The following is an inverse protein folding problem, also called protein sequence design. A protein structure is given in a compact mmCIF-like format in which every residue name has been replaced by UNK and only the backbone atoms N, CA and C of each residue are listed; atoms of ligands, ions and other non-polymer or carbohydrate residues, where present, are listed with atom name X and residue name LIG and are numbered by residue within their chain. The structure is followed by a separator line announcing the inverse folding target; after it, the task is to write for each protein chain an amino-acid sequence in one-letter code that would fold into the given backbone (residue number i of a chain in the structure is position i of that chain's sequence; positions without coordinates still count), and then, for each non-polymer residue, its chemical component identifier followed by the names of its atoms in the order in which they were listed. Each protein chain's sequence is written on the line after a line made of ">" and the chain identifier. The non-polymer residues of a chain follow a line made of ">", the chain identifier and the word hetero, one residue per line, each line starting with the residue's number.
data_IF_314505316462
#
_entry.id   IF_314505316462
#
_cell.length_a   1.000
_cell.length_b   1.000
_cell.length_c   1.000
_cell.angle_alpha   90.00
_cell.angle_beta   90.00
_cell.angle_gamma   90.00
#
_symmetry.space_group_name_H-M   'P 1'
#
loop_
_entity.id
_entity.type
_entity.pdbx_description
1 polymer ?
#
# COMPACT_ATOMS: atom_id res chain seq x y z
N UNK A 1 -34.82 -22.31 37.19
CA UNK A 1 -33.99 -20.75 36.79
C UNK A 1 -31.80 -21.37 36.97
N UNK A 2 -31.38 -21.99 37.49
CA UNK A 2 -30.54 -22.52 37.80
C UNK A 2 -29.82 -23.31 36.28
N UNK A 3 -30.78 -24.13 36.19
CA UNK A 3 -30.15 -24.23 34.38
C UNK A 3 -30.13 -23.66 33.27
N UNK A 4 -31.22 -22.72 33.51
CA UNK A 4 -30.69 -21.50 32.46
C UNK A 4 -29.58 -20.68 32.61
N UNK A 5 -29.44 -20.42 33.71
CA UNK A 5 -27.71 -19.59 33.88
C UNK A 5 -26.79 -20.48 33.53
N UNK A 6 -26.72 -21.98 33.41
CA UNK A 6 -25.67 -22.53 32.87
C UNK A 6 -25.78 -23.03 31.78
N UNK A 7 -26.90 -22.76 30.71
CA UNK A 7 -27.16 -22.47 29.24
C UNK A 7 -26.60 -21.63 28.77
N UNK A 8 -26.73 -20.86 29.05
CA UNK A 8 -26.52 -19.00 28.83
C UNK A 8 -25.19 -18.47 28.88
N UNK A 9 -24.28 -19.24 30.30
CA UNK A 9 -22.83 -19.54 30.48
C UNK A 9 -22.02 -20.49 29.59
N UNK A 10 -22.88 -21.29 29.37
CA UNK A 10 -21.99 -22.39 28.15
C UNK A 10 -22.42 -21.72 26.69
N UNK A 11 -23.33 -21.22 26.27
CA UNK A 11 -23.29 -20.54 25.33
C UNK A 11 -22.40 -19.25 24.66
N UNK A 12 -22.31 -18.35 26.01
CA UNK A 12 -21.17 -17.19 26.10
C UNK A 12 -19.91 -17.52 26.02
N UNK A 13 -19.68 -18.82 26.24
CA UNK A 13 -18.42 -19.19 26.24
C UNK A 13 -18.25 -19.96 24.81
N UNK A 14 -18.79 -20.67 24.17
CA UNK A 14 -18.72 -21.17 23.24
C UNK A 14 -18.54 -19.90 21.85
N UNK A 15 -19.05 -18.38 21.95
CA UNK A 15 -18.95 -17.85 21.42
C UNK A 15 -17.75 -16.73 21.43
N UNK A 16 -16.65 -17.64 22.17
CA UNK A 16 -15.58 -16.96 22.69
C UNK A 16 -14.32 -17.52 21.66
N UNK A 17 -14.49 -17.89 19.95
CA UNK A 17 -13.15 -18.43 19.04
C UNK A 17 -13.55 -17.29 17.95
N UNK A 18 -12.38 -17.32 17.53
CA UNK A 18 -11.97 -16.27 16.13
C UNK A 18 -11.56 -17.05 15.50
N UNK A 19 -11.20 -17.14 14.32
CA UNK A 19 -10.09 -17.69 13.51
C UNK A 19 -9.17 -16.77 12.56
N UNK A 20 -8.11 -16.93 13.06
CA UNK A 20 -7.46 -15.79 12.08
C UNK A 20 -7.09 -16.64 10.66
N UNK A 21 -6.88 -16.35 9.39
CA UNK A 21 -6.35 -16.96 8.78
C UNK A 21 -5.46 -16.78 7.82
N UNK A 22 -5.19 -17.94 7.32
CA UNK A 22 -3.73 -17.66 6.77
C UNK A 22 -3.87 -16.80 5.58
N UNK A 23 -2.04 -16.51 5.85
CA UNK A 23 -2.12 -14.77 5.38
C UNK A 23 -2.17 -13.75 6.22
N UNK A 24 -3.15 -13.74 7.28
CA UNK A 24 -2.97 -12.88 7.88
C UNK A 24 -2.60 -12.83 9.44
N UNK A 25 -2.58 -12.69 9.94
CA UNK A 25 -1.73 -12.59 11.70
C UNK A 25 -2.44 -11.85 12.74
N UNK A 26 -3.03 -12.27 14.02
CA UNK A 26 -4.21 -11.83 15.21
C UNK A 26 -3.10 -10.92 16.08
N UNK A 27 -3.65 -9.24 16.41
CA UNK A 27 -3.34 -8.62 17.49
C UNK A 27 -4.27 -8.62 18.35
N UNK A 28 -3.83 -8.85 19.62
CA UNK A 28 -4.91 -8.97 20.16
C UNK A 28 -5.25 -7.54 21.05
N UNK A 29 -5.97 -6.91 21.35
CA UNK A 29 -6.34 -5.92 22.36
C UNK A 29 -7.20 -6.01 23.44
N UNK A 30 -6.87 -6.05 24.01
CA UNK A 30 -7.40 -5.79 25.95
C UNK A 30 -7.48 -4.73 26.44
N UNK A 31 -9.07 -3.97 26.93
CA UNK A 31 -8.71 -2.74 27.14
C UNK A 31 -8.16 -1.73 26.87
N UNK A 32 -8.12 -1.59 25.57
CA UNK A 32 -7.38 -0.74 24.94
C UNK A 32 -5.83 -1.04 25.06
N UNK A 33 -4.97 -1.94 25.97
CA UNK A 33 -3.58 -2.87 25.85
C UNK A 33 -3.54 -3.39 24.36
N UNK A 34 -2.46 -3.54 23.59
CA UNK A 34 -2.24 -4.51 22.85
C UNK A 34 -1.19 -5.50 23.68
N UNK A 35 -1.36 -6.57 23.01
CA UNK A 35 0.00 -7.37 23.82
C UNK A 35 0.76 -7.38 22.28
N UNK A 36 2.07 -7.80 23.03
CA UNK A 36 3.17 -7.40 22.12
C UNK A 36 3.49 -8.77 21.37
N UNK A 37 2.69 -10.06 21.15
CA UNK A 37 2.95 -11.19 20.36
C UNK A 37 1.33 -11.10 19.54
N UNK A 38 2.14 -10.73 18.47
CA UNK A 38 1.32 -11.62 16.92
C UNK A 38 0.64 -13.14 16.97
N UNK A 39 -0.50 -13.05 16.88
CA UNK A 39 -1.28 -14.73 17.03
C UNK A 39 -0.90 -15.17 15.52
N UNK A 40 -0.77 -16.40 15.65
CA UNK A 40 -0.28 -17.39 14.05
C UNK A 40 -2.20 -17.42 13.67
N UNK A 41 -1.78 -18.02 12.62
CA UNK A 41 -3.05 -18.28 11.76
C UNK A 41 -3.96 -19.60 12.59
N UNK A 42 -4.97 -19.74 12.67
CA UNK A 42 -5.70 -20.54 13.46
C UNK A 42 -6.85 -20.06 14.65
N UNK A 43 -7.53 -21.56 15.08
CA UNK A 43 -8.37 -21.18 15.63
C UNK A 43 -7.87 -20.54 17.19
N UNK A 44 -8.16 -18.83 17.35
CA UNK A 44 -8.09 -18.37 18.82
C UNK A 44 -9.39 -18.31 19.37
N UNK A 45 -8.73 -18.37 21.04
CA UNK A 45 -9.95 -18.17 21.56
C UNK A 45 -9.74 -17.24 22.94
N UNK A 46 -11.14 -15.94 22.85
CA UNK A 46 -10.42 -14.68 23.26
C UNK A 46 -12.03 -14.46 24.04
N UNK A 47 -12.21 -13.61 25.14
CA UNK A 47 -13.65 -13.24 25.73
C UNK A 47 -13.77 -11.89 24.45
N UNK A 48 -14.83 -11.84 23.65
CA UNK A 48 -15.57 -10.90 22.72
C UNK A 48 -16.06 -9.62 24.03
N UNK A 49 -16.19 -9.99 24.89
CA UNK A 49 -16.41 -8.64 25.34
C UNK A 49 -15.84 -7.09 25.88
N UNK A 50 -13.98 -8.41 26.21
CA UNK A 50 -13.22 -7.19 26.58
C UNK A 50 -12.15 -6.98 25.73
N UNK A 51 -11.86 -8.16 24.60
CA UNK A 51 -11.09 -8.29 23.94
C UNK A 51 -11.37 -8.26 22.32
N UNK A 52 -11.02 -7.64 21.88
CA UNK A 52 -10.53 -7.56 19.72
C UNK A 52 -9.40 -8.23 19.61
N UNK A 53 -9.70 -9.09 18.46
CA UNK A 53 -8.74 -9.40 17.63
C UNK A 53 -8.81 -8.58 16.04
N UNK A 54 -7.26 -7.86 15.89
CA UNK A 54 -7.18 -7.15 14.79
C UNK A 54 -6.36 -7.91 14.19
N UNK A 55 -6.87 -8.04 12.32
CA UNK A 55 -6.19 -8.71 11.78
C UNK A 55 -5.73 -8.25 10.80
N UNK A 56 -3.91 -8.73 10.67
CA UNK A 56 -3.36 -7.29 9.96
C UNK A 56 -3.03 -8.41 9.23
N UNK A 57 -2.76 -8.46 7.67
CA UNK A 57 -2.79 -9.03 6.48
C UNK A 57 -1.24 -9.10 6.19
N UNK A 58 -0.59 -10.33 6.20
CA UNK A 58 0.90 -10.50 5.96
C UNK A 58 1.60 -11.06 4.66
N UNK A 59 0.08 -11.25 3.66
CA UNK A 59 0.36 -11.70 2.33
C UNK A 59 0.60 -9.81 1.44
N UNK A 60 1.07 -10.20 0.16
CA UNK A 60 1.56 -9.33 -0.55
C UNK A 60 0.01 -8.80 -0.61
N UNK A 61 -0.28 -7.23 -0.40
CA UNK A 61 -1.45 -6.56 -0.98
C UNK A 61 -1.22 -5.64 -1.74
N UNK A 62 -2.01 -5.17 -2.44
CA UNK A 62 -1.90 -3.97 -3.20
C UNK A 62 -2.82 -2.89 -2.97
N UNK A 63 -2.19 -1.79 -2.69
CA UNK A 63 -3.15 -0.50 -2.55
C UNK A 63 -2.49 -0.06 -3.83
N UNK A 64 -3.68 0.89 -4.24
CA UNK A 64 -3.53 1.55 -5.68
C UNK A 64 -3.67 3.15 -5.06
N UNK A 65 -2.89 3.78 -5.43
CA UNK A 65 -2.78 5.53 -5.59
C UNK A 65 -3.15 6.21 -6.86
N UNK A 66 -3.97 7.03 -6.54
CA UNK A 66 -4.34 8.01 -7.62
C UNK A 66 -3.43 9.34 -7.07
N UNK A 67 -2.40 9.73 -8.14
CA UNK A 67 -1.81 11.06 -7.68
C UNK A 67 -1.04 11.77 -8.73
N UNK A 68 -1.05 13.10 -8.87
CA UNK A 68 -0.31 14.08 -9.53
C UNK A 68 1.60 13.73 -9.33
N UNK A 69 2.54 13.21 -10.20
CA UNK A 69 3.43 13.31 -10.20
C UNK A 69 4.08 14.26 -10.65
N UNK A 70 4.81 15.14 -9.95
CA UNK A 70 5.35 16.23 -10.44
C UNK A 70 7.02 16.22 -11.40
N UNK A 71 7.06 16.51 -12.32
CA UNK A 71 8.50 16.32 -13.40
C UNK A 71 9.21 17.26 -13.30
N UNK A 72 10.37 17.09 -14.34
CA UNK A 72 11.44 18.02 -13.95
C UNK A 72 11.47 19.87 -14.23
N UNK A 73 10.31 19.35 -15.66
CA UNK A 73 10.12 20.85 -16.02
C UNK A 73 8.46 21.22 -15.35
N UNK A 74 8.58 20.93 -14.00
CA UNK A 74 7.53 21.66 -13.27
C UNK A 74 5.80 21.38 -13.64
N UNK A 75 5.95 20.40 -14.60
CA UNK A 75 3.63 19.81 -15.05
C UNK A 75 4.40 18.48 -14.19
N UNK A 76 2.53 18.88 -13.88
CA UNK A 76 1.90 17.89 -12.68
C UNK A 76 1.68 17.05 -14.24
N UNK A 77 1.88 15.41 -13.62
CA UNK A 77 1.28 13.94 -14.34
C UNK A 77 0.60 13.27 -13.57
N UNK A 78 -0.89 13.27 -14.33
CA UNK A 78 -2.11 12.72 -13.86
C UNK A 78 -1.28 11.03 -13.99
N UNK A 79 -1.24 10.23 -12.48
CA UNK A 79 -0.81 8.92 -12.56
C UNK A 79 -1.70 7.81 -11.64
N UNK A 80 -1.82 6.67 -12.15
CA UNK A 80 -2.68 5.39 -11.50
C UNK A 80 -1.41 4.52 -10.93
N UNK A 81 -1.24 4.27 -9.52
CA UNK A 81 -0.02 3.95 -8.92
C UNK A 81 -0.54 2.42 -8.74
N UNK A 82 0.63 1.61 -8.31
CA UNK A 82 0.23 0.06 -7.28
C UNK A 82 1.22 -0.01 -6.41
N UNK A 83 1.15 0.34 -5.58
CA UNK A 83 2.45 -0.41 -4.08
C UNK A 83 1.79 -1.93 -3.83
N UNK A 84 2.91 -2.85 -4.24
CA UNK A 84 2.95 -3.85 -3.66
C UNK A 84 3.60 -3.99 -2.63
N UNK A 85 3.27 -4.58 -1.32
CA UNK A 85 4.07 -4.58 0.12
C UNK A 85 3.39 -5.88 0.62
N UNK A 86 3.74 -6.34 1.65
CA UNK A 86 3.53 -7.59 2.45
C UNK A 86 4.03 -6.39 4.14
N UNK A 87 3.47 -6.67 4.99
CA UNK A 87 3.90 -6.71 6.48
C UNK A 87 4.46 -8.04 7.29
N UNK A 88 5.87 -7.52 7.54
CA UNK A 88 6.42 -8.71 9.02
C UNK A 88 5.57 -8.86 9.88
N UNK A 89 5.28 -10.15 9.97
CA UNK A 89 4.35 -10.90 11.32
C UNK A 89 4.56 -10.18 12.46
N UNK A 90 6.25 -10.12 12.55
CA UNK A 90 6.83 -9.31 14.26
C UNK A 90 6.60 -8.36 14.48
N UNK A 91 6.41 -7.55 13.36
CA UNK A 91 6.26 -6.14 13.17
C UNK A 91 4.55 -5.62 13.76
N UNK A 92 3.24 -6.40 13.16
CA UNK A 92 2.01 -6.48 13.04
C UNK A 92 1.70 -5.75 14.56
N UNK A 93 2.01 -6.33 15.98
CA UNK A 93 1.32 -5.53 17.05
C UNK A 93 2.15 -4.07 17.26
N UNK A 94 3.17 -3.80 16.45
CA UNK A 94 3.97 -2.20 16.80
C UNK A 94 3.03 -1.64 15.92
N UNK A 95 3.10 -2.09 14.33
CA UNK A 95 2.06 -0.85 13.45
C UNK A 95 0.68 -0.68 14.15
N UNK A 96 -0.17 -1.54 14.56
CA UNK A 96 -1.59 -1.56 15.02
C UNK A 96 -1.78 -0.29 16.35
N UNK A 97 -0.07 -0.62 17.27
CA UNK A 97 0.11 0.25 18.06
C UNK A 97 0.27 1.73 17.58
N UNK A 98 1.45 1.75 17.14
CA UNK A 98 1.53 2.92 16.87
C UNK A 98 1.24 3.94 15.63
N UNK A 99 0.81 3.00 14.28
CA UNK A 99 0.11 3.69 13.15
C UNK A 99 -1.44 3.56 13.43
N UNK A 100 -2.00 2.48 13.92
CA UNK A 100 -3.24 2.31 13.87
C UNK A 100 -3.61 1.01 12.39
N UNK A 101 -4.77 1.10 12.22
CA UNK A 101 -5.13 -0.18 11.11
C UNK A 101 -5.24 1.10 9.86
N UNK A 102 -5.04 1.94 9.76
CA UNK A 102 -5.17 3.00 8.83
C UNK A 102 -3.97 3.41 8.32
N UNK A 103 -3.12 2.16 8.42
CA UNK A 103 -1.19 2.52 7.94
C UNK A 103 -1.16 2.51 6.36
N UNK A 104 -1.54 2.08 5.87
CA UNK A 104 -2.23 2.39 4.41
C UNK A 104 -2.15 3.99 4.30
N UNK A 105 -2.70 4.43 4.75
CA UNK A 105 -3.35 6.19 3.78
C UNK A 105 -2.58 6.96 4.88
N UNK A 106 -2.21 6.50 5.85
CA UNK A 106 -1.47 7.58 6.66
C UNK A 106 0.37 7.10 6.66
N UNK A 107 1.12 5.87 6.36
CA UNK A 107 2.26 6.00 6.23
C UNK A 107 2.88 5.71 4.93
N UNK A 108 1.89 4.36 4.38
CA UNK A 108 2.43 4.36 2.68
C UNK A 108 2.29 4.89 1.75
N UNK A 109 0.76 5.17 1.86
CA UNK A 109 0.65 6.62 0.67
C UNK A 109 1.17 8.02 0.95
N UNK A 110 1.75 8.53 2.67
CA UNK A 110 2.54 9.57 2.73
C UNK A 110 3.94 9.05 2.69
N UNK A 111 4.44 8.31 2.50
CA UNK A 111 5.70 7.79 2.09
C UNK A 111 5.66 7.77 0.68
N UNK A 112 5.06 7.41 0.04
CA UNK A 112 4.88 7.20 -1.74
C UNK A 112 5.03 8.20 -1.99
N UNK A 113 4.20 9.07 -1.39
CA UNK A 113 4.03 10.69 -2.31
C UNK A 113 5.89 11.66 -2.50
N UNK A 114 5.88 11.25 -0.82
CA UNK A 114 7.24 11.73 -0.70
C UNK A 114 8.58 11.68 -1.90
N UNK A 115 8.52 10.02 -1.40
CA UNK A 115 9.38 9.49 -2.53
C UNK A 115 9.15 9.65 -3.92
N UNK A 116 8.07 9.59 -4.30
CA UNK A 116 7.72 10.01 -5.63
C UNK A 116 7.55 10.90 -6.31
N UNK A 117 7.18 12.04 -5.65
CA UNK A 117 7.43 13.09 -6.05
C UNK A 117 9.50 13.49 -5.70
N UNK A 118 10.03 13.20 -5.20
CA UNK A 118 11.48 13.20 -4.98
C UNK A 118 12.23 12.76 -6.10
N UNK A 119 11.94 11.66 -6.59
CA UNK A 119 12.14 10.62 -7.57
C UNK A 119 11.90 11.54 -9.03
N UNK A 120 10.44 11.72 -8.99
CA UNK A 120 9.76 11.83 -10.64
C UNK A 120 10.17 13.86 -10.95
N UNK A 121 10.57 14.53 -9.89
CA UNK A 121 10.98 15.70 -10.30
C UNK A 121 12.59 15.64 -11.25
N UNK A 122 13.39 14.47 -11.08
CA UNK A 122 14.53 14.40 -11.66
C UNK A 122 14.17 14.04 -13.02
N UNK A 123 12.69 13.55 -13.69
CA UNK A 123 12.79 13.51 -14.93
C UNK A 123 11.77 14.37 -15.35
N UNK A 124 11.63 14.39 -17.03
CA UNK A 124 10.64 14.59 -17.61
C UNK A 124 9.46 13.96 -17.97
N UNK A 125 8.67 14.72 -18.03
CA UNK A 125 7.36 14.16 -18.14
C UNK A 125 7.44 13.20 -19.03
N UNK A 126 7.44 13.41 -20.60
CA UNK A 126 7.57 12.34 -21.28
C UNK A 126 8.47 11.12 -21.10
N UNK A 127 8.88 11.13 -20.03
CA UNK A 127 10.14 9.81 -19.57
C UNK A 127 9.33 9.04 -18.82
N UNK A 128 8.37 9.30 -18.05
CA UNK A 128 7.73 8.99 -17.16
C UNK A 128 6.75 7.89 -17.88
N UNK A 129 6.25 8.34 -18.85
CA UNK A 129 5.49 7.54 -19.78
C UNK A 129 6.47 6.15 -21.05
N UNK A 130 7.29 6.27 -20.91
CA UNK A 130 8.22 5.82 -22.05
C UNK A 130 9.77 5.42 -21.46
N UNK A 131 10.30 5.29 -21.64
CA UNK A 131 11.72 4.12 -21.57
C UNK A 131 12.64 4.25 -20.21
N UNK A 132 12.16 5.53 -19.49
CA UNK A 132 12.80 5.74 -18.04
C UNK A 132 12.05 5.03 -17.14
N UNK A 133 10.75 4.71 -17.65
CA UNK A 133 9.23 4.12 -16.55
C UNK A 133 10.07 3.07 -15.12
N UNK A 134 10.44 2.02 -15.91
CA UNK A 134 11.22 0.97 -15.10
C UNK A 134 12.04 1.69 -13.96
N UNK A 135 12.75 2.36 -14.01
CA UNK A 135 13.97 2.91 -13.56
C UNK A 135 13.20 3.76 -12.52
N UNK A 136 12.20 4.71 -12.84
CA UNK A 136 11.42 5.51 -12.24
C UNK A 136 10.86 4.65 -11.15
N UNK A 137 10.22 3.22 -11.63
CA UNK A 137 9.48 2.40 -10.27
C UNK A 137 10.30 1.91 -9.35
N UNK A 138 12.10 1.59 -9.79
CA UNK A 138 12.47 1.06 -9.24
C UNK A 138 13.06 1.71 -8.01
N UNK A 139 13.36 2.88 -8.75
CA UNK A 139 14.13 4.07 -7.45
C UNK A 139 13.21 4.92 -6.13
N UNK A 140 12.17 4.98 -6.78
CA UNK A 140 10.88 5.08 -5.65
C UNK A 140 10.21 3.71 -4.83
N UNK A 141 10.43 2.62 -5.51
CA UNK A 141 10.63 1.52 -4.20
C UNK A 141 11.84 1.10 -3.71
N UNK A 142 12.75 1.77 -3.62
CA UNK A 142 14.85 1.66 -2.73
C UNK A 142 14.40 2.87 -2.05
N UNK A 143 13.89 4.09 -2.04
CA UNK A 143 13.93 4.60 -1.60
C UNK A 143 12.70 4.40 -0.73
N UNK A 144 11.28 4.34 -0.38
CA UNK A 144 9.89 3.70 0.31
C UNK A 144 10.30 2.26 0.66
N UNK A 145 11.76 1.44 0.44
CA UNK A 145 11.97 0.06 1.35
C UNK A 145 13.00 0.93 2.39
N UNK A 146 13.82 1.94 1.91
CA UNK A 146 14.86 2.61 2.87
C UNK A 146 14.28 3.02 3.79
N UNK A 147 13.23 3.56 4.16
CA UNK A 147 12.01 4.33 4.98
C UNK A 147 11.22 3.03 5.89
N UNK A 148 10.43 2.66 5.03
CA UNK A 148 9.83 1.78 5.73
C UNK A 148 10.16 0.10 6.27
N UNK A 149 11.37 -0.14 6.13
CA UNK A 149 11.70 -1.72 6.10
C UNK A 149 12.01 -1.55 7.76
N UNK A 150 12.37 0.23 8.39
CA UNK A 150 12.84 -0.49 9.54
C UNK A 150 11.02 -0.49 11.02
N UNK A 151 10.04 0.00 9.87
CA UNK A 151 8.69 0.17 10.56
C UNK A 151 7.83 -0.96 10.00
N UNK A 152 8.74 -2.10 9.92
CA UNK A 152 8.14 -3.56 9.25
C UNK A 152 6.94 -3.73 8.54
N UNK A 153 7.68 -2.59 7.40
CA UNK A 153 6.92 -3.04 6.15
C UNK A 153 8.10 -3.38 4.77
N UNK A 154 7.36 -4.57 3.75
CA UNK A 154 8.77 -4.46 2.89
C UNK A 154 7.88 -4.18 1.39
N UNK A 155 8.04 -3.50 1.09
CA UNK A 155 7.92 -3.02 -0.54
C UNK A 155 8.04 -3.87 -1.61
N UNK A 156 7.69 -4.95 -2.16
CA UNK A 156 8.07 -5.81 -3.46
C UNK A 156 8.02 -4.79 -4.69
N UNK A 157 7.09 -4.18 -4.94
CA UNK A 157 7.25 -3.25 -5.80
C UNK A 157 6.56 -1.96 -5.87
N UNK A 158 6.50 -1.26 -7.13
CA UNK A 158 6.09 -0.06 -6.90
C UNK A 158 5.54 0.01 -8.56
N UNK A 159 4.35 -0.02 -9.42
CA UNK A 159 3.77 -0.13 -10.53
C UNK A 159 3.36 1.25 -11.13
N UNK A 160 3.92 2.13 -12.07
CA UNK A 160 2.92 2.52 -12.58
C UNK A 160 2.35 2.91 -13.83
N UNK A 161 0.53 2.12 -13.58
CA UNK A 161 0.09 1.96 -14.25
C UNK A 161 -0.48 2.79 -15.03
N UNK A 162 -0.84 3.68 -14.98
CA UNK A 162 -1.47 4.38 -15.89
C UNK A 162 -0.40 5.91 -15.79
N UNK A 163 -0.49 6.35 -17.00
CA UNK A 163 0.36 8.00 -16.92
C UNK A 163 -0.14 8.91 -17.51
N UNK A 164 -1.05 9.87 -17.88
CA UNK A 164 -1.54 10.99 -18.20
C UNK A 164 -0.82 11.90 -18.19
N UNK A 165 0.05 12.71 -19.71
CA UNK A 165 0.26 13.56 -20.07
C UNK A 165 -0.18 15.11 -19.50
N UNK A 166 0.02 15.92 -19.28
CA UNK A 166 -0.80 17.56 -19.79
C UNK A 166 -0.87 17.61 -20.61
N UNK A 167 -2.24 18.03 -20.92
CA UNK A 167 -2.74 18.10 -22.99
C UNK A 167 -2.08 18.83 -23.23
N UNK A 168 -1.20 19.97 -23.22
CA UNK A 168 -0.75 20.74 -24.05
C UNK A 168 0.52 20.02 -24.40
N UNK A 169 1.59 19.26 -23.48
CA UNK A 169 2.72 18.24 -23.37
C UNK A 169 2.40 17.52 -24.73
N UNK A 170 1.57 16.50 -24.60
CA UNK A 170 0.43 15.45 -25.54
C UNK A 170 0.08 16.00 -26.51
N UNK A 171 -0.34 17.38 -26.83
CA UNK A 171 -0.62 17.69 -28.29
C UNK A 171 0.51 18.49 -28.49
N UNK A 172 1.36 18.79 -28.58
CA UNK A 172 3.08 18.84 -28.51
C UNK A 172 3.84 17.63 -29.35
N UNK A 173 4.20 16.71 -28.25
CA UNK A 173 4.37 15.34 -28.65
C UNK A 173 3.53 14.69 -30.20
N UNK A 174 2.20 14.93 -30.17
CA UNK A 174 1.33 13.93 -31.74
C UNK A 174 1.96 15.54 -32.07
N UNK A 175 1.83 16.56 -32.45
CA UNK A 175 2.09 17.43 -33.68
C UNK A 175 3.10 17.03 -34.03
N UNK A 176 4.44 17.05 -33.14
CA UNK A 176 6.01 16.62 -33.30
C UNK A 176 5.90 15.32 -34.11
N UNK A 177 4.93 14.34 -33.68
CA UNK A 177 4.99 12.73 -34.46
C UNK A 177 4.89 12.54 -35.93
N UNK A 178 3.71 13.69 -35.97
CA UNK A 178 2.61 13.99 -37.51
C UNK A 178 3.91 14.59 -38.47
N UNK A 179 4.85 15.41 -38.09
CA UNK A 179 5.71 15.80 -38.80
C UNK A 179 7.11 15.38 -39.07
N UNK A 180 6.98 14.94 -37.87
CA UNK A 180 8.54 13.82 -38.35
C UNK A 180 8.07 12.91 -39.21
N UNK A 181 6.24 12.06 -39.11
CA UNK A 181 5.82 10.96 -40.01
C UNK A 181 5.82 11.78 -41.58
N UNK A 182 5.01 13.02 -42.02
CA UNK A 182 5.34 13.39 -43.36
C UNK A 182 6.40 13.70 -43.67
N UNK A 183 7.43 14.24 -43.03
CA UNK A 183 9.00 14.17 -43.23
C UNK A 183 9.07 13.05 -44.02
N UNK A 184 8.84 11.76 -43.33
CA UNK A 184 9.41 10.49 -43.79
C UNK A 184 8.61 9.86 -44.90
N UNK A 185 7.69 10.14 -45.43
CA UNK A 185 6.71 10.62 -46.17
C UNK A 185 7.03 11.14 -47.36
N UNK A 186 7.56 12.54 -47.51
CA UNK A 186 8.21 13.20 -48.76
C UNK A 186 9.62 12.60 -49.47
N UNK A 187 10.80 11.93 -48.19
CA UNK A 187 11.64 10.76 -48.67
C UNK A 187 12.20 9.74 -49.32
N UNK A 188 10.32 9.07 -49.47
CA UNK A 188 9.99 7.56 -50.73
C UNK A 188 9.33 8.21 -51.52
#
# INVERSE_FOLDING_TARGET
>A
MKSISYIILLVVTLSSCAIVRQGEVGVKRKMGKLKEQSLDPGPVVYNPFITRILKVPTRTVNVEINSNLPSKEGLNVGSIISILYKIDPAFAPAIVENIGMNYEDVLITSVFRSAAADVCSRFFAKDMHTAQRAVIEQEISNQMRSILKSRGFEIEAVLLKTIQLPAGLARAVEEKLEAEQDAQRMEF
#
